data_IF_723993891279
#
_entry.id   IF_723993891279
#
_cell.length_a   1.000
_cell.length_b   1.000
_cell.length_c   1.000
_cell.angle_alpha   90.00
_cell.angle_beta   90.00
_cell.angle_gamma   90.00
#
_symmetry.space_group_name_H-M   'P 1'
#
loop_
_entity.id
_entity.type
_entity.pdbx_description
1 polymer ?
#
# COMPACT_ATOMS: atom_id res chain seq x y z
N UNK A 1 7.25 -36.47 -6.74
CA UNK A 1 8.94 -36.42 -5.80
C UNK A 1 9.39 -35.81 -6.49
N UNK A 2 10.04 -34.33 -6.14
CA UNK A 2 10.82 -33.68 -6.42
C UNK A 2 12.59 -33.90 -6.14
N UNK A 3 12.98 -34.45 -7.48
CA UNK A 3 14.73 -35.10 -7.24
C UNK A 3 15.22 -33.76 -6.36
N UNK A 4 16.33 -34.51 -5.00
CA UNK A 4 16.64 -33.17 -4.62
C UNK A 4 18.09 -33.18 -5.45
N UNK A 5 18.25 -31.60 -6.03
CA UNK A 5 19.79 -31.53 -6.52
C UNK A 5 20.30 -32.82 -6.08
N UNK A 6 21.38 -33.77 -6.77
CA UNK A 6 22.67 -34.21 -5.58
C UNK A 6 24.22 -33.55 -6.53
N UNK A 7 24.89 -32.82 -5.61
CA UNK A 7 25.81 -32.32 -6.03
C UNK A 7 27.05 -33.52 -6.43
N UNK A 8 26.74 -34.61 -6.21
CA UNK A 8 27.86 -36.01 -6.42
C UNK A 8 27.68 -36.11 -7.95
N UNK A 9 26.46 -35.35 -9.02
CA UNK A 9 26.54 -36.07 -10.47
C UNK A 9 27.15 -34.81 -10.70
N UNK A 10 27.55 -33.60 -10.42
CA UNK A 10 28.28 -32.45 -11.06
C UNK A 10 29.57 -32.80 -11.72
N UNK A 11 30.36 -32.69 -13.21
CA UNK A 11 31.28 -32.29 -13.06
C UNK A 11 32.80 -30.94 -12.60
N UNK A 12 33.50 -31.20 -12.54
CA UNK A 12 34.76 -31.13 -12.28
C UNK A 12 34.61 -28.73 -12.63
N UNK A 13 33.80 -29.04 -13.71
CA UNK A 13 33.28 -27.80 -14.39
C UNK A 13 32.25 -26.88 -13.83
N UNK A 14 31.26 -27.69 -13.74
CA UNK A 14 29.75 -27.31 -13.29
C UNK A 14 30.32 -26.77 -11.30
N UNK A 15 31.17 -27.92 -10.66
CA UNK A 15 31.22 -27.33 -9.53
C UNK A 15 32.12 -26.63 -9.14
N UNK A 16 32.93 -25.68 -10.33
CA UNK A 16 33.82 -24.60 -10.42
C UNK A 16 32.54 -23.79 -10.49
N UNK A 17 31.87 -23.54 -11.55
CA UNK A 17 30.96 -22.57 -11.75
C UNK A 17 29.99 -22.48 -10.56
N UNK A 18 29.08 -23.66 -9.88
CA UNK A 18 28.64 -23.14 -8.68
C UNK A 18 29.34 -22.90 -7.44
N UNK A 19 30.63 -22.73 -7.51
CA UNK A 19 31.61 -22.17 -6.53
C UNK A 19 31.50 -21.15 -7.05
N UNK A 20 31.54 -20.26 -8.17
CA UNK A 20 31.78 -19.29 -8.79
C UNK A 20 30.39 -18.26 -8.45
N UNK A 21 29.18 -19.20 -8.61
CA UNK A 21 27.57 -18.81 -8.24
C UNK A 21 27.82 -18.61 -6.91
N UNK A 22 27.84 -19.31 -5.59
CA UNK A 22 28.06 -19.15 -4.45
C UNK A 22 28.60 -17.80 -3.87
N UNK A 23 29.90 -17.28 -4.39
CA UNK A 23 30.77 -16.46 -4.37
C UNK A 23 30.00 -15.36 -4.66
N UNK A 24 29.60 -14.79 -6.08
CA UNK A 24 28.58 -14.05 -6.37
C UNK A 24 27.12 -13.51 -5.71
N UNK A 25 26.54 -14.73 -5.10
CA UNK A 25 25.71 -14.39 -4.72
C UNK A 25 25.85 -13.97 -3.17
N UNK A 26 26.76 -14.49 -2.74
CA UNK A 26 27.38 -13.88 -1.06
C UNK A 26 27.80 -12.16 -1.82
N UNK A 27 28.43 -12.09 -2.35
CA UNK A 27 28.77 -10.47 -2.85
C UNK A 27 27.49 -9.76 -2.90
N UNK A 28 26.76 -10.13 -3.58
CA UNK A 28 25.23 -9.26 -3.82
C UNK A 28 24.70 -9.31 -2.46
N UNK A 29 24.56 -10.40 -1.45
CA UNK A 29 23.72 -10.10 -0.52
C UNK A 29 24.53 -9.47 0.79
N UNK A 30 26.04 -9.28 0.47
CA UNK A 30 26.56 -8.29 1.35
C UNK A 30 26.44 -6.59 0.57
N UNK A 31 26.06 -6.57 -0.75
CA UNK A 31 25.73 -5.51 -1.55
C UNK A 31 24.62 -5.14 -1.14
N UNK A 32 24.13 -5.92 -0.53
CA UNK A 32 21.86 -5.51 -0.72
C UNK A 32 22.16 -4.84 1.16
N UNK A 33 22.55 -5.75 1.72
CA UNK A 33 22.74 -5.48 3.41
C UNK A 33 23.46 -4.12 3.72
N UNK A 34 24.21 -3.63 2.57
CA UNK A 34 25.28 -2.15 2.72
C UNK A 34 24.44 -1.36 2.01
N UNK A 35 23.27 -1.40 1.46
CA UNK A 35 22.39 -0.43 0.41
C UNK A 35 20.98 -0.51 1.51
N UNK A 36 20.78 -1.30 2.15
CA UNK A 36 19.83 -1.18 2.88
C UNK A 36 19.87 -0.56 4.72
N UNK A 37 21.49 -0.62 4.93
CA UNK A 37 22.27 0.56 5.72
C UNK A 37 22.35 1.34 5.02
N UNK A 38 22.52 2.03 4.23
CA UNK A 38 22.48 3.54 3.75
C UNK A 38 21.31 4.02 3.64
N UNK A 39 20.36 3.18 3.57
CA UNK A 39 18.62 3.62 3.35
C UNK A 39 18.30 3.92 4.68
N UNK A 40 18.71 3.09 5.61
CA UNK A 40 18.25 3.34 6.92
C UNK A 40 18.88 5.09 7.50
N UNK A 41 20.05 4.93 6.95
CA UNK A 41 20.85 6.32 7.44
C UNK A 41 20.27 7.59 6.92
N UNK A 42 20.26 7.33 5.39
CA UNK A 42 19.60 8.49 5.26
C UNK A 42 17.89 8.75 5.12
N UNK A 43 17.24 7.40 5.65
CA UNK A 43 15.85 7.85 6.26
C UNK A 43 15.86 8.68 7.47
N UNK A 44 16.90 8.15 8.52
CA UNK A 44 17.07 8.81 9.61
C UNK A 44 17.77 10.75 9.58
N UNK A 45 18.67 10.78 8.58
CA UNK A 45 18.86 11.72 8.56
C UNK A 45 18.12 13.00 8.01
N UNK A 46 17.28 12.64 6.70
CA UNK A 46 15.50 13.38 6.34
C UNK A 46 15.09 13.50 7.44
N UNK A 47 15.01 12.42 8.39
CA UNK A 47 13.85 12.53 9.59
C UNK A 47 14.57 13.79 10.40
N UNK A 48 15.85 13.62 11.01
CA UNK A 48 16.54 15.04 11.02
C UNK A 48 16.70 16.62 10.60
N UNK A 49 16.29 16.47 9.23
CA UNK A 49 16.38 17.37 8.74
C UNK A 49 15.19 18.22 8.33
N UNK A 50 14.38 17.41 8.09
CA UNK A 50 12.69 18.12 8.32
C UNK A 50 12.21 18.41 9.78
N UNK A 51 12.77 18.02 10.80
CA UNK A 51 12.29 17.95 12.14
C UNK A 51 13.05 18.78 12.99
N UNK A 52 12.76 20.26 13.26
CA UNK A 52 14.17 20.79 14.87
C UNK A 52 13.44 20.58 15.78
N UNK A 53 12.46 20.31 15.99
CA UNK A 53 11.87 19.96 17.56
C UNK A 53 11.57 18.50 18.17
N UNK A 54 12.02 18.35 19.85
CA UNK A 54 11.84 16.90 20.07
C UNK A 54 10.20 16.05 20.10
N UNK A 55 8.88 17.46 20.12
CA UNK A 55 8.05 17.18 20.00
C UNK A 55 7.75 16.38 18.60
N UNK A 56 8.66 17.07 17.89
CA UNK A 56 8.05 17.12 16.07
C UNK A 56 8.60 15.64 15.83
N UNK A 57 10.15 15.33 16.43
CA UNK A 57 10.57 13.73 16.23
C UNK A 57 9.67 12.57 17.05
N UNK A 58 8.90 13.07 18.07
CA UNK A 58 8.60 12.35 18.65
C UNK A 58 7.01 11.64 17.94
N UNK A 59 5.99 12.83 17.29
CA UNK A 59 5.09 12.60 16.57
C UNK A 59 5.69 12.11 15.29
N UNK A 60 6.75 12.34 14.88
CA UNK A 60 6.84 11.37 13.60
C UNK A 60 6.82 10.25 13.93
N UNK A 61 7.60 9.86 14.62
CA UNK A 61 7.76 8.50 14.94
C UNK A 61 6.47 7.63 15.14
N UNK A 62 5.69 8.22 15.88
CA UNK A 62 3.99 7.91 16.14
C UNK A 62 3.33 7.67 15.14
N UNK A 63 3.51 8.80 13.96
CA UNK A 63 2.58 8.46 12.76
C UNK A 63 3.19 7.50 11.73
N UNK A 64 4.77 6.97 11.72
CA UNK A 64 5.63 5.88 11.29
C UNK A 64 5.20 4.53 11.46
N UNK A 65 4.90 4.38 13.41
CA UNK A 65 4.35 3.48 13.80
C UNK A 65 2.36 3.18 13.43
N UNK A 66 1.88 4.13 13.29
CA UNK A 66 0.44 4.18 12.81
C UNK A 66 0.54 3.36 11.56
N UNK A 67 1.64 4.13 10.46
CA UNK A 67 1.23 3.09 9.31
C UNK A 67 1.76 1.95 9.21
N UNK A 68 3.00 1.70 9.85
CA UNK A 68 3.46 0.08 9.88
C UNK A 68 2.07 -0.73 10.19
N UNK A 69 1.21 -0.21 11.09
CA UNK A 69 0.57 -0.79 12.28
C UNK A 69 -0.82 -1.41 11.12
N UNK A 70 -0.92 0.23 9.93
CA UNK A 70 -2.17 -0.34 9.20
C UNK A 70 -1.76 -1.09 8.25
N UNK A 71 -0.53 -1.22 7.57
CA UNK A 71 0.03 -1.84 6.92
C UNK A 71 -0.06 -3.49 7.00
N UNK A 72 -0.29 -3.96 8.55
CA UNK A 72 -0.15 -5.35 8.72
C UNK A 72 -2.00 -5.50 8.83
N UNK A 73 -2.51 -4.66 9.85
CA UNK A 73 -3.86 -4.75 10.09
C UNK A 73 -4.47 -3.10 9.72
N UNK A 74 -5.16 -2.85 9.29
CA UNK A 74 -5.82 -1.96 8.63
C UNK A 74 -6.69 -0.87 10.10
N UNK A 75 -7.54 -1.68 10.25
CA UNK A 75 -8.65 -1.21 11.13
C UNK A 75 -7.80 -1.03 12.49
N UNK A 76 -6.69 -1.64 13.15
CA UNK A 76 -5.31 -1.22 14.38
C UNK A 76 -4.63 -0.38 14.33
N UNK A 77 -4.02 -0.41 12.61
CA UNK A 77 -3.64 1.09 12.38
C UNK A 77 -4.35 2.50 12.56
N UNK A 78 -5.66 2.53 11.94
CA UNK A 78 -6.36 3.63 12.36
C UNK A 78 -6.58 3.81 13.58
N UNK A 79 -7.02 2.79 14.12
CA UNK A 79 -7.58 3.00 15.90
C UNK A 79 -6.19 3.81 16.66
N UNK A 80 -4.69 3.04 16.09
CA UNK A 80 -3.73 3.60 16.88
C UNK A 80 -3.51 5.07 16.67
N UNK A 81 -3.65 5.31 15.15
CA UNK A 81 -3.64 6.78 15.00
C UNK A 81 -4.58 7.57 15.35
N UNK A 82 -5.58 7.11 15.67
CA UNK A 82 -7.17 8.26 16.20
C UNK A 82 -7.12 8.33 17.72
N UNK A 83 -6.70 7.10 18.61
CA UNK A 83 -6.49 7.52 19.77
C UNK A 83 -5.37 8.20 20.10
N UNK A 84 -4.40 8.47 19.42
CA UNK A 84 -3.27 9.61 19.82
C UNK A 84 -3.84 11.25 19.11
N UNK A 85 -4.67 11.47 18.72
CA UNK A 85 -4.82 12.55 17.53
C UNK A 85 -4.17 12.72 16.73
N UNK A 86 -4.06 11.82 15.69
CA UNK A 86 -2.60 11.71 14.61
C UNK A 86 -3.62 11.47 13.58
N UNK A 87 -4.88 11.41 13.75
CA UNK A 87 -6.25 10.98 12.38
C UNK A 87 -6.95 11.08 13.13
N UNK A 88 -8.17 11.87 12.71
CA UNK A 88 -9.58 11.78 13.19
C UNK A 88 -9.82 10.66 12.45
N UNK A 89 -11.21 10.63 13.55
CA UNK A 89 -11.88 8.84 13.20
C UNK A 89 -13.15 9.42 12.31
N UNK A 90 -13.10 10.12 11.28
CA UNK A 90 -14.14 10.76 10.95
C UNK A 90 -14.34 10.22 9.39
N UNK A 91 -15.03 9.56 8.74
CA UNK A 91 -14.61 8.66 7.50
C UNK A 91 -13.78 9.85 6.52
N UNK A 92 -14.68 11.24 6.39
CA UNK A 92 -13.86 11.85 5.09
C UNK A 92 -12.43 11.85 5.20
N UNK A 93 -12.25 11.98 6.69
CA UNK A 93 -10.42 12.50 7.15
C UNK A 93 -9.76 11.18 6.70
N UNK A 94 -10.39 9.73 7.32
CA UNK A 94 -10.07 8.73 6.69
C UNK A 94 -9.65 8.29 5.28
N UNK A 95 -10.58 8.99 4.65
CA UNK A 95 -10.76 8.53 3.46
C UNK A 95 -9.48 9.11 2.54
N UNK A 96 -9.41 10.46 2.99
CA UNK A 96 -8.43 11.77 1.92
C UNK A 96 -6.90 10.94 2.80
N UNK A 97 -7.08 10.54 3.76
CA UNK A 97 -5.08 9.68 4.32
C UNK A 97 -5.14 8.61 3.51
N UNK A 98 -6.08 7.76 3.26
CA UNK A 98 -5.77 7.14 2.01
C UNK A 98 -5.72 7.45 0.76
N UNK A 99 -6.21 8.16 0.15
CA UNK A 99 -6.04 9.47 -0.89
C UNK A 99 -4.80 9.24 -0.68
N UNK A 100 -4.43 10.10 -0.14
CA UNK A 100 -2.70 10.62 -0.08
C UNK A 100 -1.58 9.69 -0.20
N UNK A 101 -2.14 8.37 0.31
CA UNK A 101 -1.15 7.20 0.14
C UNK A 101 0.19 6.97 0.56
N UNK A 102 0.89 8.28 1.52
CA UNK A 102 2.27 8.12 1.66
C UNK A 102 2.41 7.00 2.84
N UNK A 103 3.56 5.75 2.40
CA UNK A 103 3.65 5.15 3.06
C UNK A 103 3.03 4.15 3.19
N UNK A 104 1.48 4.34 2.75
CA UNK A 104 0.69 2.62 2.69
C UNK A 104 0.65 1.86 1.52
N UNK A 105 0.72 0.53 2.34
CA UNK A 105 0.37 -0.46 1.41
C UNK A 105 -0.92 -0.31 0.47
N UNK A 106 -0.64 -0.58 -0.57
CA UNK A 106 -2.31 -0.49 -1.30
C UNK A 106 -2.61 -1.31 -1.21
N UNK A 107 -2.53 -2.60 -1.56
CA UNK A 107 -2.64 -3.87 -0.70
C UNK A 107 -4.01 -3.34 0.45
N UNK A 108 -3.20 -3.28 1.70
CA UNK A 108 -4.17 -2.55 2.94
C UNK A 108 -4.88 -1.87 2.82
N UNK A 109 -4.77 -0.82 2.13
CA UNK A 109 -6.15 0.27 1.61
C UNK A 109 -7.25 -0.57 0.83
N UNK A 110 -7.11 -1.06 -0.11
CA UNK A 110 -7.73 -2.30 -0.80
C UNK A 110 -8.46 -3.07 0.29
N UNK A 111 -8.14 -3.92 1.30
CA UNK A 111 -8.53 -4.69 2.22
C UNK A 111 -9.24 -3.90 2.97
N UNK A 112 -8.85 -2.44 3.80
CA UNK A 112 -9.81 -1.63 4.37
C UNK A 112 -11.56 -1.42 3.64
N UNK A 113 -11.14 -0.81 2.62
CA UNK A 113 -12.22 -0.10 1.46
C UNK A 113 -13.09 -1.42 1.16
N UNK A 114 -12.39 -2.93 0.90
CA UNK A 114 -13.40 -4.11 0.67
C UNK A 114 -14.38 -4.82 2.07
N UNK A 115 -13.69 -4.36 3.63
CA UNK A 115 -14.14 -4.60 4.12
C UNK A 115 -16.09 -4.11 4.25
N UNK A 116 -16.85 -5.17 4.95
CA UNK A 116 -18.12 -5.17 5.35
C UNK A 116 -18.63 -4.49 6.62
N UNK A 117 -17.38 -3.48 7.34
CA UNK A 117 -17.59 -2.79 8.70
C UNK A 117 -18.53 -1.99 8.28
N UNK A 118 -19.42 -1.49 8.67
CA UNK A 118 -20.10 -0.39 8.78
C UNK A 118 -19.22 1.41 8.47
N UNK A 119 -17.88 1.63 9.54
CA UNK A 119 -17.08 2.33 9.13
C UNK A 119 -16.46 2.42 7.73
N UNK A 120 -16.05 1.01 7.69
CA UNK A 120 -15.17 1.16 6.17
C UNK A 120 -16.08 1.22 5.27
N UNK A 121 -17.56 1.05 5.28
CA UNK A 121 -18.28 1.00 4.10
C UNK A 121 -17.98 3.08 3.51
N UNK A 122 -18.37 3.09 4.84
CA UNK A 122 -18.59 5.01 4.84
C UNK A 122 -17.68 5.52 4.55
N UNK A 123 -15.91 4.82 5.09
CA UNK A 123 -14.94 5.42 4.53
C UNK A 123 -14.57 5.26 2.97
N UNK A 124 -15.51 4.55 2.53
CA UNK A 124 -15.25 3.49 1.36
C UNK A 124 -16.10 4.62 -0.06
N UNK A 125 -17.43 4.95 0.70
CA UNK A 125 -18.23 6.04 -0.03
C UNK A 125 -17.24 7.82 -0.05
N UNK A 126 -16.63 7.74 1.41
CA UNK A 126 -16.15 9.25 1.29
C UNK A 126 -14.88 9.10 0.39
N UNK A 127 -14.01 7.73 -0.42
CA UNK A 127 -12.59 7.77 -0.80
C UNK A 127 -13.27 7.56 -2.36
N UNK A 128 -14.26 7.15 -2.79
CA UNK A 128 -14.71 7.30 -4.35
C UNK A 128 -15.15 9.15 -4.35
N UNK A 129 -15.73 9.75 -3.45
CA UNK A 129 -15.71 11.12 -3.49
C UNK A 129 -14.35 11.96 -3.63
N UNK A 130 -13.50 11.13 -3.49
CA UNK A 130 -12.19 11.96 -3.38
C UNK A 130 -11.56 12.00 -5.16
N UNK A 131 -11.94 11.33 -5.89
CA UNK A 131 -11.61 11.08 -7.07
C UNK A 131 -12.57 11.75 -8.07
N UNK A 132 -11.89 12.32 -9.21
CA UNK A 132 -12.51 13.44 -9.93
C UNK A 132 -12.96 12.45 -11.01
N UNK A 133 -13.84 11.92 -11.43
CA UNK A 133 -14.05 11.25 -12.75
C UNK A 133 -14.98 11.97 -14.18
N UNK A 134 -15.25 13.12 -13.60
CA UNK A 134 -15.96 14.53 -15.06
C UNK A 134 -14.94 14.50 -16.27
N UNK A 135 -15.99 13.78 -16.74
CA UNK A 135 -15.42 14.05 -18.63
C UNK A 135 -14.06 13.26 -18.88
N UNK A 136 -14.33 12.16 -17.91
CA UNK A 136 -13.13 10.83 -18.21
C UNK A 136 -14.30 10.10 -18.56
N UNK A 137 -13.52 9.23 -19.70
CA UNK A 137 -14.00 7.73 -20.34
C UNK A 137 -13.75 6.87 -19.04
N UNK A 138 -15.06 5.79 -19.05
CA UNK A 138 -14.60 4.65 -17.97
C UNK A 138 -13.71 3.84 -17.78
N UNK A 139 -13.44 3.70 -19.05
CA UNK A 139 -11.47 3.08 -18.50
C UNK A 139 -10.67 4.30 -17.97
N UNK A 140 -10.60 5.42 -18.43
CA UNK A 140 -9.25 5.74 -17.65
C UNK A 140 -9.34 6.54 -16.13
N UNK A 141 -11.24 6.89 -16.15
CA UNK A 141 -11.93 6.86 -14.64
C UNK A 141 -11.60 5.63 -13.72
N UNK A 142 -11.65 3.90 -14.17
CA UNK A 142 -11.49 2.97 -13.53
C UNK A 142 -10.09 2.94 -13.39
N UNK A 143 -9.02 2.99 -14.42
CA UNK A 143 -7.66 2.88 -14.40
C UNK A 143 -7.00 3.92 -13.16
N UNK A 144 -7.62 5.34 -13.39
CA UNK A 144 -7.49 6.10 -12.02
C UNK A 144 -7.68 5.82 -11.03
N UNK A 145 -8.78 5.09 -10.27
CA UNK A 145 -9.20 4.99 -9.24
C UNK A 145 -8.65 3.46 -9.25
N UNK A 146 -8.47 2.45 -9.84
CA UNK A 146 -7.48 1.19 -9.18
C UNK A 146 -5.74 1.71 -9.02
N UNK A 147 -5.32 2.55 -9.59
CA UNK A 147 -4.13 3.13 -9.37
C UNK A 147 -4.15 3.49 -7.43
N UNK A 148 -4.81 3.74 -6.98
CA UNK A 148 -4.66 4.34 -6.06
C UNK A 148 -4.77 3.25 -4.60
N UNK A 149 -5.42 1.63 -5.06
CA UNK A 149 -5.15 0.76 -4.01
C UNK A 149 -4.85 -0.55 -5.08
N UNK A 150 -4.83 -1.25 -4.49
CA UNK A 150 -5.04 -3.11 -4.99
C UNK A 150 -6.28 -3.78 -4.76
N UNK A 151 -6.90 -3.85 -5.93
CA UNK A 151 -7.97 -4.78 -5.39
C UNK A 151 -7.82 -6.25 -4.45
N UNK A 152 -8.81 -6.54 -3.76
CA UNK A 152 -8.89 -7.79 -3.25
C UNK A 152 -9.45 -8.89 -3.80
N UNK A 153 -9.04 -10.19 -3.61
CA UNK A 153 -9.08 -11.47 -4.52
C UNK A 153 -10.70 -11.92 -4.23
N UNK A 154 -11.34 -11.49 -3.06
CA UNK A 154 -12.75 -11.55 -2.72
C UNK A 154 -13.73 -10.90 -3.56
N UNK A 155 -14.23 -11.94 -4.29
CA UNK A 155 -15.30 -11.24 -5.28
C UNK A 155 -15.88 -10.24 -4.59
N UNK A 156 -16.60 -10.73 -3.34
CA UNK A 156 -17.51 -9.87 -2.39
C UNK A 156 -17.01 -8.79 -1.99
N UNK A 157 -16.17 -8.27 -1.61
CA UNK A 157 -15.10 -7.14 -1.72
C UNK A 157 -15.18 -6.72 -3.07
N UNK A 158 -14.78 -6.74 -3.84
CA UNK A 158 -14.57 -6.74 -5.66
C UNK A 158 -15.71 -5.81 -5.91
N UNK A 159 -16.95 -6.43 -5.39
CA UNK A 159 -18.38 -6.04 -5.96
C UNK A 159 -18.66 -5.09 -5.16
N UNK A 160 -18.72 -4.83 -3.89
CA UNK A 160 -18.73 -3.38 -3.13
C UNK A 160 -18.20 -2.21 -3.80
N UNK A 161 -16.47 -2.91 -3.86
CA UNK A 161 -15.93 -1.50 -4.43
C UNK A 161 -16.51 -1.15 -6.00
N UNK A 162 -16.05 -1.98 -6.59
CA UNK A 162 -16.91 -1.48 -7.72
C UNK A 162 -18.45 -0.78 -8.02
N UNK A 163 -19.34 -1.46 -7.39
CA UNK A 163 -20.58 -0.54 -7.15
C UNK A 163 -20.60 0.68 -6.48
N UNK A 164 -19.30 1.03 -5.67
CA UNK A 164 -19.50 2.35 -5.14
C UNK A 164 -18.83 3.31 -6.27
N UNK A 165 -17.81 3.06 -6.88
CA UNK A 165 -17.10 3.15 -8.08
C UNK A 165 -17.98 3.64 -9.07
N UNK A 166 -18.95 3.00 -9.88
CA UNK A 166 -19.90 2.84 -10.53
C UNK A 166 -21.20 4.41 -10.46
N UNK A 167 -21.82 4.20 -9.06
CA UNK A 167 -22.72 5.17 -8.47
C UNK A 167 -21.27 6.91 -8.31
N UNK A 168 -20.83 6.83 -8.11
CA UNK A 168 -19.90 7.92 -7.65
C UNK A 168 -19.60 8.24 -10.09
N UNK A 169 -18.96 7.48 -10.68
CA UNK A 169 -18.87 7.54 -12.50
C UNK A 169 -20.09 8.01 -12.57
N UNK A 170 -21.10 7.26 -12.62
CA UNK A 170 -22.71 8.14 -13.09
C UNK A 170 -22.92 9.64 -12.56
N UNK A 171 -23.08 9.33 -11.55
CA UNK A 171 -23.01 10.77 -10.52
C UNK A 171 -22.30 11.87 -11.24
N UNK A 172 -21.42 11.96 -11.53
CA UNK A 172 -19.90 12.91 -12.10
C UNK A 172 -20.32 13.46 -13.69
N UNK A 173 -20.83 11.81 -14.03
CA UNK A 173 -20.82 12.24 -15.89
C UNK A 173 -22.31 11.99 -16.14
N UNK A 174 -23.52 12.77 -15.38
CA UNK A 174 -25.00 12.56 -15.38
C UNK A 174 -25.59 13.04 -17.24
N UNK A 175 -24.07 13.40 -17.89
CA UNK A 175 -24.91 13.74 -19.59
C UNK A 175 -24.60 12.33 -20.27
N UNK A 176 -23.66 11.54 -19.73
CA UNK A 176 -22.98 10.55 -20.54
C UNK A 176 -24.57 9.38 -20.69
N UNK A 177 -25.15 9.43 -21.83
CA UNK A 177 -25.94 8.15 -21.84
C UNK A 177 -24.97 6.86 -21.38
N UNK A 178 -25.06 6.06 -20.67
CA UNK A 178 -24.31 5.20 -20.45
C UNK A 178 -25.64 4.02 -19.78
N UNK A 179 -26.45 3.31 -20.93
CA UNK A 179 -26.75 1.88 -20.66
C UNK A 179 -25.72 1.06 -20.53
N UNK A 180 -26.54 0.91 -19.00
CA UNK A 180 -25.43 -0.44 -18.23
C UNK A 180 -26.43 -1.43 -18.91
#
# INVERSE_FOLDING_TARGET
MAGAFNPVDLTDEELGQLRGLRKRKMELMDEIEHIKNELRDVDAELESLYYVDEGSRSRHKLIFTGKKKFNQDPMRGIEYLTDRGLLSRQPAAVAQWLFKGEGLSKTAIGELLGSHDPFCLEVLDQFVLCHTFQNMFIVDALRAFLWSFRLPGESQKIDRIMERFAQQYVATNEGLNISL
#
